data_IF_584494170343
#
_entry.id   IF_584494170343
#
_cell.length_a   1.000
_cell.length_b   1.000
_cell.length_c   1.000
_cell.angle_alpha   90.00
_cell.angle_beta   90.00
_cell.angle_gamma   90.00
#
_symmetry.space_group_name_H-M   'P 1'
#
loop_
_entity.id
_entity.type
_entity.pdbx_description
1 polymer ?
#
# COMPACT_ATOMS: atom_id res chain seq x y z
N UNK A 1 4.21 -10.28 -4.32
CA UNK A 1 5.08 -11.67 -4.17
C UNK A 1 6.09 -12.33 -5.38
N UNK A 2 7.11 -12.48 -5.09
CA UNK A 2 7.57 -13.13 -6.21
C UNK A 2 8.31 -14.24 -5.18
N UNK A 3 8.95 -15.22 -5.78
CA UNK A 3 9.83 -16.52 -5.53
C UNK A 3 11.13 -16.58 -6.20
N UNK A 4 11.74 -16.01 -5.13
CA UNK A 4 13.57 -16.34 -5.73
C UNK A 4 13.91 -17.88 -5.86
N UNK A 5 14.22 -18.35 -6.77
CA UNK A 5 14.76 -19.44 -7.13
C UNK A 5 16.05 -19.69 -7.14
N UNK A 6 17.15 -20.14 -6.61
CA UNK A 6 18.11 -20.25 -6.75
C UNK A 6 18.70 -21.90 -7.49
N UNK A 7 19.48 -21.74 -7.94
CA UNK A 7 19.63 -23.43 -8.58
C UNK A 7 21.14 -23.76 -7.90
N UNK A 8 21.18 -24.62 -6.94
CA UNK A 8 22.65 -24.77 -6.20
C UNK A 8 23.30 -25.82 -7.23
N UNK A 9 24.28 -25.44 -7.17
CA UNK A 9 25.80 -26.11 -7.73
C UNK A 9 25.66 -27.09 -8.81
N UNK A 10 26.14 -26.64 -9.73
CA UNK A 10 26.92 -27.78 -10.53
C UNK A 10 28.30 -28.13 -9.61
N UNK A 11 28.29 -29.74 -9.59
CA UNK A 11 29.38 -29.95 -9.01
C UNK A 11 31.25 -30.03 -10.47
N UNK A 12 31.81 -29.19 -9.89
CA UNK A 12 32.79 -28.63 -10.80
C UNK A 12 33.66 -29.34 -11.63
N UNK A 13 33.59 -31.37 -11.39
CA UNK A 13 34.01 -31.79 -12.03
C UNK A 13 33.61 -32.77 -13.33
N UNK A 14 32.89 -31.76 -14.33
CA UNK A 14 32.81 -32.42 -15.53
C UNK A 14 32.35 -31.63 -16.79
N UNK A 15 33.15 -30.58 -17.40
CA UNK A 15 33.17 -29.88 -18.80
C UNK A 15 31.83 -29.43 -19.23
N UNK A 16 31.88 -28.83 -20.54
CA UNK A 16 30.96 -27.38 -20.78
C UNK A 16 29.53 -27.80 -22.01
N UNK A 17 28.56 -27.42 -21.58
CA UNK A 17 28.12 -25.89 -22.44
C UNK A 17 26.56 -25.61 -21.36
N UNK A 18 26.96 -25.25 -20.29
CA UNK A 18 25.38 -24.59 -19.44
C UNK A 18 25.41 -23.29 -19.36
N UNK A 19 25.07 -22.20 -20.47
CA UNK A 19 24.99 -20.61 -20.54
C UNK A 19 23.93 -20.23 -21.02
N UNK A 20 22.71 -20.51 -21.29
CA UNK A 20 21.66 -20.09 -21.95
C UNK A 20 20.25 -20.93 -21.39
N UNK A 21 19.32 -19.56 -22.01
CA UNK A 21 17.81 -20.19 -21.19
C UNK A 21 17.40 -20.61 -20.07
N UNK A 22 17.28 -19.47 -18.80
CA UNK A 22 16.80 -18.76 -17.82
C UNK A 22 15.69 -18.28 -18.83
N UNK A 23 14.41 -18.75 -18.51
CA UNK A 23 13.45 -17.68 -19.30
C UNK A 23 11.47 -18.36 -19.04
N UNK A 24 10.87 -17.63 -18.51
CA UNK A 24 9.50 -17.44 -18.91
C UNK A 24 8.52 -18.43 -17.82
N UNK A 25 7.23 -18.26 -17.38
CA UNK A 25 6.21 -18.32 -16.76
C UNK A 25 6.19 -18.91 -15.29
N UNK A 26 5.57 -19.11 -14.48
CA UNK A 26 4.13 -19.18 -14.54
C UNK A 26 3.11 -18.14 -13.58
N UNK A 27 2.25 -18.33 -14.16
CA UNK A 27 0.73 -17.66 -13.85
C UNK A 27 -0.28 -19.00 -13.65
N UNK A 28 -1.62 -18.39 -12.41
CA UNK A 28 -2.56 -18.43 -12.57
C UNK A 28 -2.86 -20.33 -11.76
N UNK A 29 -3.93 -20.69 -10.90
CA UNK A 29 -5.54 -20.51 -11.05
C UNK A 29 -5.71 -20.33 -9.26
N UNK A 30 -6.54 -19.36 -8.90
CA UNK A 30 -7.88 -19.71 -9.10
C UNK A 30 -8.42 -21.21 -7.85
N UNK A 31 -9.25 -20.65 -7.15
CA UNK A 31 -10.65 -20.72 -6.52
C UNK A 31 -10.84 -20.48 -4.65
N UNK A 32 -11.68 -19.90 -4.18
CA UNK A 32 -13.36 -18.57 -4.32
C UNK A 32 -14.36 -18.83 -2.58
N UNK A 33 -14.56 -17.41 -2.73
CA UNK A 33 -15.89 -17.28 -1.57
C UNK A 33 -16.52 -16.64 -2.07
N UNK A 34 -17.63 -16.20 -1.44
CA UNK A 34 -18.83 -15.59 -1.99
C UNK A 34 -19.25 -14.31 -1.58
N UNK A 35 -19.13 -12.91 -2.29
CA UNK A 35 -20.18 -11.90 -2.18
C UNK A 35 -18.90 -11.28 -0.82
N UNK A 36 -18.51 -9.87 -1.79
CA UNK A 36 -19.03 -8.43 -1.21
C UNK A 36 -18.85 -7.76 -3.22
N UNK A 37 -19.45 -6.95 -3.52
CA UNK A 37 -19.55 -6.37 -5.03
C UNK A 37 -18.39 -4.92 -4.60
N UNK A 38 -18.19 -4.37 -5.80
CA UNK A 38 -17.41 -3.35 -5.44
C UNK A 38 -15.87 -3.56 -4.70
N UNK A 39 -14.79 -4.82 -5.36
CA UNK A 39 -13.54 -3.92 -4.54
C UNK A 39 -13.27 -2.83 -5.88
N UNK A 40 -13.50 -1.78 -5.20
CA UNK A 40 -13.25 -0.24 -5.88
C UNK A 40 -11.40 -0.31 -5.50
N UNK A 41 -10.92 -0.67 -7.03
CA UNK A 41 -9.42 -1.21 -6.73
C UNK A 41 -8.90 0.33 -6.26
N UNK A 42 -8.88 0.70 -5.41
CA UNK A 42 -8.01 2.42 -5.15
C UNK A 42 -7.05 2.32 -5.78
N UNK A 43 -6.57 2.86 -6.50
CA UNK A 43 -5.77 3.43 -7.81
C UNK A 43 -4.54 3.70 -6.91
N UNK A 44 -3.53 2.92 -7.12
CA UNK A 44 -2.44 3.75 -6.83
C UNK A 44 -2.19 5.23 -6.82
N UNK A 45 -1.45 5.90 -5.84
CA UNK A 45 -1.37 7.32 -6.21
C UNK A 45 -1.01 7.89 -7.37
N UNK A 46 -0.20 7.30 -7.88
CA UNK A 46 0.40 7.20 -9.25
C UNK A 46 0.00 7.37 -10.43
N UNK A 47 -1.39 6.08 -10.14
CA UNK A 47 -2.34 6.20 -11.37
C UNK A 47 -3.19 7.20 -11.02
N UNK A 48 -3.85 8.01 -10.16
CA UNK A 48 -4.95 9.02 -9.99
C UNK A 48 -4.75 10.06 -10.80
N UNK A 49 -5.87 11.36 -11.20
CA UNK A 49 -6.00 12.07 -11.78
C UNK A 49 -5.59 13.16 -11.23
N UNK A 50 -4.37 13.86 -11.30
CA UNK A 50 -3.84 14.40 -10.02
C UNK A 50 -4.51 16.17 -10.49
N UNK A 51 -5.27 16.75 -9.48
CA UNK A 51 -5.34 18.55 -9.49
C UNK A 51 -4.35 19.19 -9.35
N UNK A 52 -4.23 20.10 -10.10
CA UNK A 52 -2.95 20.97 -9.11
C UNK A 52 -2.98 22.27 -9.08
N UNK A 53 -3.76 22.69 -9.99
CA UNK A 53 -3.92 24.70 -10.38
C UNK A 53 -5.66 24.59 -11.37
N UNK A 54 -6.20 23.88 -11.36
CA UNK A 54 -7.86 23.56 -11.88
C UNK A 54 -8.39 24.09 -11.02
N UNK A 55 -10.10 24.88 -11.68
CA UNK A 55 -11.07 25.40 -11.05
C UNK A 55 -11.65 23.48 -10.68
N UNK A 56 -11.85 23.11 -9.29
CA UNK A 56 -12.59 21.80 -9.20
C UNK A 56 -13.07 21.94 -7.71
N UNK A 57 -14.71 21.17 -8.57
CA UNK A 57 -15.68 21.43 -7.53
C UNK A 57 -15.73 19.96 -6.45
N UNK A 58 -15.66 19.81 -5.40
CA UNK A 58 -16.05 18.74 -4.53
C UNK A 58 -17.86 18.69 -4.54
N UNK A 59 -18.96 18.23 -5.81
CA UNK A 59 -19.73 18.28 -6.12
C UNK A 59 -20.46 17.14 -5.71
N UNK A 60 -21.91 18.07 -4.83
CA UNK A 60 -23.37 16.83 -4.53
C UNK A 60 -23.98 16.41 -5.66
N UNK A 61 -24.09 15.05 -5.82
CA UNK A 61 -25.06 14.35 -7.71
C UNK A 61 -26.08 13.59 -6.72
N UNK A 62 -27.00 13.95 -7.27
CA UNK A 62 -28.72 13.37 -7.19
C UNK A 62 -28.86 12.42 -8.13
N UNK A 63 -28.87 11.19 -8.03
CA UNK A 63 -29.27 9.81 -8.72
C UNK A 63 -30.18 9.25 -8.42
N UNK A 64 -31.92 9.58 -8.57
CA UNK A 64 -33.17 9.06 -8.51
C UNK A 64 -33.28 7.47 -8.81
N UNK A 65 -32.21 6.48 -9.37
CA UNK A 65 -32.57 5.14 -9.24
C UNK A 65 -31.89 4.66 -8.71
N UNK A 66 -30.51 5.64 -8.09
CA UNK A 66 -29.56 4.62 -7.06
C UNK A 66 -29.75 4.53 -5.78
N UNK A 67 -29.31 2.97 -5.59
CA UNK A 67 -29.61 2.40 -3.88
C UNK A 67 -29.11 3.74 -2.82
N UNK A 68 -28.18 4.30 -3.11
CA UNK A 68 -27.93 5.66 -2.25
C UNK A 68 -27.99 6.70 -3.34
N UNK A 69 -28.92 7.59 -3.36
CA UNK A 69 -29.20 8.27 -4.01
C UNK A 69 -28.67 9.88 -4.15
N UNK A 70 -27.79 9.99 -3.08
CA UNK A 70 -26.38 10.91 -2.96
C UNK A 70 -25.36 10.96 -2.89
N UNK A 71 -24.59 11.12 -3.87
CA UNK A 71 -23.20 11.08 -3.50
C UNK A 71 -22.15 12.20 -3.74
N UNK A 72 -20.79 11.75 -3.84
CA UNK A 72 -19.86 13.29 -3.84
C UNK A 72 -19.22 12.93 -5.42
N UNK A 73 -19.13 13.54 -6.49
CA UNK A 73 -17.98 13.58 -7.50
C UNK A 73 -17.07 14.40 -7.37
N UNK A 74 -16.07 14.47 -7.70
CA UNK A 74 -15.10 15.47 -8.06
C UNK A 74 -14.93 15.59 -9.61
N UNK A 75 -15.18 17.30 -10.48
CA UNK A 75 -15.69 18.09 -10.91
C UNK A 75 -14.23 19.26 -11.68
N UNK A 76 -13.83 18.40 -12.96
CA UNK A 76 -13.20 19.18 -13.31
C UNK A 76 -13.96 20.25 -13.75
N UNK A 77 -13.79 21.45 -13.50
CA UNK A 77 -14.86 22.91 -13.92
C UNK A 77 -14.53 23.19 -15.17
N UNK A 78 -12.91 23.21 -15.09
CA UNK A 78 -11.99 23.91 -16.44
C UNK A 78 -12.83 23.28 -17.76
N UNK A 79 -12.83 21.63 -17.44
CA UNK A 79 -13.47 21.03 -18.61
C UNK A 79 -15.25 20.19 -18.62
N UNK A 80 -15.65 20.74 -17.37
CA UNK A 80 -17.09 20.17 -16.86
C UNK A 80 -16.95 18.68 -16.89
N UNK A 81 -15.77 17.82 -16.67
CA UNK A 81 -16.23 16.39 -16.44
C UNK A 81 -16.40 16.07 -15.22
N UNK A 82 -17.08 14.82 -14.96
CA UNK A 82 -17.03 14.64 -13.07
C UNK A 82 -16.39 13.51 -13.43
N UNK A 83 -15.82 13.24 -12.24
CA UNK A 83 -15.13 11.61 -11.76
C UNK A 83 -15.13 11.06 -10.36
N UNK A 84 -15.47 9.93 -10.21
CA UNK A 84 -15.24 9.63 -9.06
C UNK A 84 -14.23 9.74 -8.19
N UNK A 85 -14.50 10.27 -7.07
CA UNK A 85 -13.31 10.92 -5.98
C UNK A 85 -12.16 9.89 -5.74
N UNK A 86 -12.57 8.49 -5.73
CA UNK A 86 -11.34 7.21 -6.01
C UNK A 86 -10.65 6.88 -7.00
N UNK A 87 -10.72 8.16 -8.16
CA UNK A 87 -10.01 8.20 -9.32
C UNK A 87 -9.12 9.12 -9.40
N UNK A 88 -9.27 9.95 -8.01
CA UNK A 88 -8.20 11.39 -8.26
C UNK A 88 -7.56 11.65 -6.81
N UNK A 89 -6.60 12.96 -7.31
CA UNK A 89 -6.02 13.52 -6.20
C UNK A 89 -5.78 14.71 -6.20
N UNK A 90 -6.29 15.55 -5.12
CA UNK A 90 -6.56 17.09 -4.80
C UNK A 90 -5.19 17.38 -4.37
N UNK A 91 -4.28 18.63 -5.05
CA UNK A 91 -2.93 18.73 -5.34
C UNK A 91 -3.10 19.98 -4.23
N UNK A 92 -2.52 20.19 -2.67
CA UNK A 92 -2.10 21.32 -2.19
C UNK A 92 -0.88 21.48 -2.24
N UNK A 93 -0.70 22.76 -2.97
CA UNK A 93 1.31 22.30 -3.70
C UNK A 93 1.71 23.54 -2.58
N UNK A 94 2.98 23.03 -2.45
CA UNK A 94 3.79 23.25 -1.38
C UNK A 94 3.58 24.96 -1.08
N UNK A 95 3.35 25.76 -2.45
CA UNK A 95 3.32 27.21 -2.31
C UNK A 95 2.13 28.01 -1.94
N UNK A 96 0.61 26.60 -1.43
CA UNK A 96 -0.43 27.13 -0.15
C UNK A 96 0.16 27.29 1.03
N UNK A 97 1.81 27.00 1.66
CA UNK A 97 2.56 27.31 2.49
C UNK A 97 2.47 28.09 3.19
N UNK A 98 1.65 29.08 3.96
CA UNK A 98 1.99 29.95 5.14
C UNK A 98 2.39 30.25 6.33
N UNK A 99 2.87 31.20 6.93
CA UNK A 99 3.05 31.02 8.47
C UNK A 99 1.56 31.64 9.11
N UNK A 100 1.00 31.15 10.29
CA UNK A 100 -0.15 31.55 10.95
C UNK A 100 0.36 33.23 11.60
N UNK A 101 -0.38 33.99 11.06
CA UNK A 101 -0.50 35.44 11.34
C UNK A 101 -0.85 35.59 13.31
N UNK A 102 -0.28 36.72 13.81
CA UNK A 102 -1.00 36.86 15.15
C UNK A 102 -2.61 36.96 15.26
N UNK A 103 -3.09 36.33 16.26
CA UNK A 103 -4.41 36.50 15.70
C UNK A 103 -5.32 35.44 15.15
N UNK A 104 -4.73 34.69 14.48
CA UNK A 104 -5.18 33.43 14.27
C UNK A 104 -5.09 32.16 15.03
N UNK A 105 -4.77 32.33 16.25
CA UNK A 105 -4.31 30.88 17.01
C UNK A 105 -5.30 29.92 16.88
N UNK A 106 -6.51 29.98 16.33
CA UNK A 106 -7.66 28.86 16.40
C UNK A 106 -7.46 28.02 15.40
N UNK A 107 -5.98 28.17 14.23
CA UNK A 107 -5.76 27.13 13.95
C UNK A 107 -4.56 26.19 14.28
N UNK A 108 -3.72 27.55 14.93
CA UNK A 108 -2.24 26.59 15.58
C UNK A 108 -1.65 27.58 16.12
N UNK A 109 -0.42 27.15 16.86
CA UNK A 109 0.00 29.01 17.52
C UNK A 109 1.05 29.76 16.32
N UNK A 110 0.90 30.85 16.87
CA UNK A 110 1.95 31.85 15.59
C UNK A 110 3.05 31.39 15.09
N UNK A 111 3.27 31.76 13.62
CA UNK A 111 4.32 31.29 13.11
C UNK A 111 4.58 29.86 12.95
N UNK A 112 3.44 28.87 13.11
CA UNK A 112 3.57 27.64 12.74
C UNK A 112 2.76 27.65 11.20
N UNK A 113 3.36 26.32 10.63
CA UNK A 113 3.19 26.33 9.01
C UNK A 113 1.28 26.08 8.84
N UNK A 114 0.55 26.35 7.77
CA UNK A 114 -0.63 26.40 7.58
C UNK A 114 -0.76 26.30 6.10
N UNK A 115 -1.15 25.41 4.67
CA UNK A 115 -1.64 24.91 3.79
C UNK A 115 -2.72 25.34 3.34
N UNK A 116 -2.96 26.60 2.84
CA UNK A 116 -4.11 26.89 2.07
C UNK A 116 -4.71 26.77 1.09
N UNK A 117 -5.91 26.64 0.42
CA UNK A 117 -6.69 26.56 -0.72
C UNK A 117 -7.16 27.75 -0.37
N UNK A 118 -7.33 28.94 -0.93
CA UNK A 118 -7.51 30.17 -0.48
C UNK A 118 -9.19 30.08 -1.45
N UNK A 119 -10.11 30.44 -0.51
CA UNK A 119 -11.35 30.96 -1.28
C UNK A 119 -11.76 31.58 -2.61
N UNK A 120 -10.75 32.32 -2.65
CA UNK A 120 -10.32 33.61 -4.11
C UNK A 120 -9.10 33.11 -4.70
N UNK A 121 -9.39 32.51 -6.08
CA UNK A 121 -8.10 32.02 -7.23
C UNK A 121 -6.87 32.56 -6.84
N UNK A 122 -5.98 31.94 -6.59
CA UNK A 122 -4.47 31.98 -7.04
C UNK A 122 -4.29 31.36 -8.44
N UNK A 123 -3.97 31.39 -9.56
CA UNK A 123 -4.07 30.73 -10.69
C UNK A 123 -2.48 29.86 -10.62
N UNK A 124 -1.47 29.87 -9.27
CA UNK A 124 -0.96 28.78 -9.11
C UNK A 124 -1.73 27.91 -8.32
N UNK A 125 -2.41 27.84 -7.53
CA UNK A 125 -3.11 27.01 -6.72
C UNK A 125 -4.22 26.22 -7.07
N UNK A 126 -5.06 24.93 -6.92
CA UNK A 126 -5.62 24.54 -7.07
C UNK A 126 -7.16 25.46 -6.57
N UNK A 127 -7.91 25.51 -7.44
CA UNK A 127 -9.33 26.49 -7.08
C UNK A 127 -10.54 25.50 -6.34
N UNK A 128 -10.15 25.05 -5.51
CA UNK A 128 -11.33 24.20 -4.98
C UNK A 128 -12.88 25.06 -4.42
N UNK A 129 -13.78 24.76 -4.85
CA UNK A 129 -15.14 24.95 -5.27
C UNK A 129 -15.91 23.86 -4.21
N UNK A 130 -17.33 24.22 -3.56
CA UNK A 130 -18.10 23.18 -3.51
C UNK A 130 -19.55 23.21 -4.03
N UNK A 131 -19.96 22.24 -4.81
CA UNK A 131 -21.05 22.48 -6.18
C UNK A 131 -22.22 21.51 -5.32
N UNK A 132 -23.01 22.44 -5.29
CA UNK A 132 -24.62 21.34 -6.06
C UNK A 132 -25.37 21.50 -7.32
N UNK A 133 -25.09 22.24 -7.83
CA UNK A 133 -25.04 22.33 -9.48
C UNK A 133 -25.74 21.25 -10.25
N UNK A 134 -27.06 21.05 -10.41
CA UNK A 134 -27.75 19.73 -10.95
C UNK A 134 -28.81 19.60 -9.91
N UNK A 135 -28.57 19.98 -8.64
CA UNK A 135 -29.66 19.24 -7.50
C UNK A 135 -31.08 19.19 -7.70
N UNK A 136 -32.00 18.76 -7.43
CA UNK A 136 -33.39 19.09 -8.18
C UNK A 136 -34.01 19.49 -7.29
N UNK A 137 -34.89 20.86 -7.69
CA UNK A 137 -35.39 21.74 -7.08
C UNK A 137 -36.84 21.12 -6.67
N UNK A 138 -37.33 20.19 -7.23
CA UNK A 138 -38.32 19.67 -7.90
C UNK A 138 -38.68 18.43 -6.33
N UNK A 139 -37.55 18.40 -5.96
CA UNK A 139 -37.95 16.66 -4.96
C UNK A 139 -37.42 17.19 -3.32
N UNK A 140 -36.46 17.94 -3.26
CA UNK A 140 -35.51 18.93 -2.16
C UNK A 140 -35.89 20.02 -1.51
N UNK A 141 -36.22 20.69 -0.30
CA UNK A 141 -36.90 20.96 0.71
C UNK A 141 -35.92 22.97 0.15
N UNK A 142 -34.85 22.60 -0.15
CA UNK A 142 -33.55 23.91 0.16
C UNK A 142 -32.49 23.11 0.98
N UNK A 143 -32.49 22.07 1.87
CA UNK A 143 -31.88 22.21 2.93
C UNK A 143 -30.58 20.96 2.36
N UNK A 144 -29.27 21.29 1.99
CA UNK A 144 -28.32 20.43 1.76
C UNK A 144 -27.68 20.32 2.76
N UNK A 145 -26.20 19.75 3.25
CA UNK A 145 -25.19 19.39 4.11
C UNK A 145 -23.97 18.92 3.49
N UNK A 146 -23.05 19.08 3.29
CA UNK A 146 -21.84 18.49 3.28
C UNK A 146 -21.15 18.13 4.86
N UNK A 147 -21.33 17.10 5.58
CA UNK A 147 -20.40 17.09 6.59
C UNK A 147 -18.83 16.44 6.42
N UNK A 148 -17.90 16.71 7.26
CA UNK A 148 -16.81 16.31 7.15
C UNK A 148 -17.10 14.91 8.34
N UNK A 149 -17.30 13.20 7.87
CA UNK A 149 -16.89 12.44 8.99
C UNK A 149 -15.73 12.07 9.71
N UNK A 150 -14.50 11.85 8.76
CA UNK A 150 -13.13 11.55 9.24
C UNK A 150 -12.20 12.29 8.18
N UNK A 151 -11.38 12.47 9.38
CA UNK A 151 -9.84 12.65 8.95
C UNK A 151 -8.97 11.91 8.82
N UNK A 152 -8.15 11.56 8.23
CA UNK A 152 -6.89 10.19 8.19
C UNK A 152 -6.15 10.82 7.18
N UNK A 153 -4.81 11.35 8.06
CA UNK A 153 -3.55 12.38 7.71
C UNK A 153 -2.64 12.56 8.75
N UNK A 154 -1.74 13.32 8.87
CA UNK A 154 -0.92 13.80 9.62
C UNK A 154 -1.19 15.14 10.78
N UNK A 155 -2.39 15.39 10.44
CA UNK A 155 -2.38 17.04 11.32
C UNK A 155 -4.00 17.21 11.14
N UNK A 156 -4.47 18.68 11.42
CA UNK A 156 -5.17 18.87 11.10
C UNK A 156 -6.39 19.61 10.05
N UNK A 157 -7.57 19.37 9.79
CA UNK A 157 -8.07 20.03 8.76
C UNK A 157 -9.11 21.20 9.49
N UNK A 158 -9.15 22.10 8.74
CA UNK A 158 -10.23 23.56 8.55
C UNK A 158 -10.83 23.75 7.18
N UNK A 159 -12.03 24.26 7.39
CA UNK A 159 -12.93 24.78 6.52
C UNK A 159 -13.50 26.02 6.62
N UNK A 160 -13.33 27.59 6.50
CA UNK A 160 -13.51 28.58 6.54
C UNK A 160 -13.97 29.28 5.61
N UNK A 161 -14.62 30.76 5.69
CA UNK A 161 -14.97 31.86 5.21
C UNK A 161 -14.08 32.88 5.70
N UNK A 162 -13.60 34.32 5.14
CA UNK A 162 -13.31 35.24 5.19
C UNK A 162 -13.78 36.22 5.11
N UNK A 163 -14.69 37.06 5.55
CA UNK A 163 -15.49 37.98 5.22
C UNK A 163 -14.39 39.58 4.73
N UNK A 164 -14.77 40.46 3.95
CA UNK A 164 -14.07 41.96 3.53
C UNK A 164 -13.20 42.44 4.76
N UNK A 165 -13.67 42.28 5.55
CA UNK A 165 -13.25 43.36 7.10
C UNK A 165 -12.24 42.31 7.87
N UNK A 166 -12.23 41.31 7.71
CA UNK A 166 -10.93 39.73 7.83
C UNK A 166 -11.88 39.19 8.90
N UNK A 167 -13.45 39.37 9.50
CA UNK A 167 -13.69 37.96 10.46
C UNK A 167 -13.81 36.83 9.47
N UNK A 168 -13.48 36.10 10.29
CA UNK A 168 -13.52 34.72 10.36
C UNK A 168 -14.47 33.47 10.68
N UNK A 169 -15.40 33.21 9.61
CA UNK A 169 -16.28 32.00 9.81
C UNK A 169 -15.80 30.53 9.31
N UNK A 170 -15.77 29.60 10.90
CA UNK A 170 -15.08 28.76 10.47
C UNK A 170 -16.42 27.45 10.40
N UNK A 171 -16.49 26.81 9.65
CA UNK A 171 -17.41 25.50 9.30
C UNK A 171 -17.17 23.83 9.22
N UNK A 172 -15.50 23.45 9.50
CA UNK A 172 -15.08 22.40 9.79
C UNK A 172 -14.03 23.17 10.75
N UNK A 173 -13.13 22.62 11.90
CA UNK A 173 -12.39 22.24 12.55
C UNK A 173 -12.05 20.43 13.44
N UNK A 174 -11.43 20.28 12.76
CA UNK A 174 -10.86 19.09 13.01
C UNK A 174 -10.25 18.85 14.02
N UNK A 175 -9.98 20.06 14.82
CA UNK A 175 -9.07 19.66 15.79
C UNK A 175 -9.33 19.81 17.83
N UNK A 176 -10.87 20.23 17.47
CA UNK A 176 -11.56 20.06 19.01
C UNK A 176 -12.44 18.53 18.27
N UNK A 177 -12.21 17.83 17.74
CA UNK A 177 -13.15 16.76 16.93
C UNK A 177 -14.10 16.47 15.86
N UNK A 178 -14.60 15.49 15.21
CA UNK A 178 -15.54 16.18 14.43
C UNK A 178 -17.08 15.62 14.93
N UNK A 179 -17.73 16.84 15.03
CA UNK A 179 -19.41 16.44 15.38
C UNK A 179 -20.20 17.19 14.16
N UNK A 180 -21.84 17.05 14.75
CA UNK A 180 -22.85 17.38 13.56
C UNK A 180 -21.98 18.47 13.38
N UNK A 181 -21.77 19.72 13.67
CA UNK A 181 -21.14 21.15 13.22
C UNK A 181 -20.29 21.51 11.95
N UNK A 182 -19.34 20.46 12.07
CA UNK A 182 -18.28 19.98 11.06
C UNK A 182 -18.69 20.22 9.63
N UNK A 183 -19.83 20.97 8.85
CA UNK A 183 -20.46 20.82 7.58
C UNK A 183 -20.33 22.28 6.57
N UNK A 184 -20.58 22.12 5.93
CA UNK A 184 -21.06 23.28 5.15
C UNK A 184 -22.64 22.68 4.74
N UNK A 185 -23.57 24.18 4.35
CA UNK A 185 -25.44 23.77 4.00
C UNK A 185 -25.26 24.51 2.28
N UNK A 186 -24.76 23.59 1.75
CA UNK A 186 -24.92 24.61 0.03
C UNK A 186 -26.86 25.07 -0.51
N UNK A 187 -26.44 25.88 -0.77
CA UNK A 187 -28.01 26.22 -1.55
C UNK A 187 -28.17 25.31 -2.77
N UNK A 188 -29.34 25.01 -2.85
CA UNK A 188 -29.93 24.08 -4.32
C UNK A 188 -29.45 24.56 -5.61
N UNK A 189 -28.68 23.79 -6.30
CA UNK A 189 -27.83 24.72 -7.25
C UNK A 189 -27.06 26.39 -6.97
N UNK A 190 -26.33 25.95 -5.75
CA UNK A 190 -25.45 26.49 -5.14
C UNK A 190 -24.18 26.42 -5.45
N UNK A 191 -23.07 27.04 -5.88
CA UNK A 191 -20.96 27.25 -6.01
C UNK A 191 -21.18 28.05 -4.97
N UNK A 192 -20.38 27.46 -4.02
CA UNK A 192 -19.30 28.20 -3.13
C UNK A 192 -17.88 27.86 -3.06
N UNK A 193 -16.95 29.25 -2.73
CA UNK A 193 -15.65 28.85 -2.08
C UNK A 193 -15.42 29.25 -0.86
N UNK A 194 -14.53 28.19 -0.35
CA UNK A 194 -13.84 28.27 0.80
C UNK A 194 -12.55 28.35 0.75
N UNK A 195 -11.95 28.68 2.19
CA UNK A 195 -10.36 28.71 2.64
C UNK A 195 -10.33 27.34 2.81
N UNK A 196 -9.54 26.35 2.66
CA UNK A 196 -9.18 24.93 3.20
C UNK A 196 -7.88 24.52 3.59
N UNK A 197 -7.79 24.38 4.91
CA UNK A 197 -6.65 25.03 5.40
C UNK A 197 -6.07 23.40 6.24
N UNK A 198 -5.18 22.86 6.04
CA UNK A 198 -3.79 22.04 6.11
C UNK A 198 -3.29 22.24 7.34
N UNK A 199 -2.53 21.78 8.59
CA UNK A 199 -2.13 21.63 9.90
C UNK A 199 -0.37 21.42 9.19
N UNK A 200 -0.40 20.48 8.70
CA UNK A 200 0.60 19.26 8.07
C UNK A 200 1.22 18.76 6.92
N UNK A 201 2.35 18.62 6.41
CA UNK A 201 2.77 18.19 5.10
C UNK A 201 2.21 16.74 4.88
N UNK A 202 1.87 15.92 3.59
CA UNK A 202 1.35 14.64 3.46
C UNK A 202 0.27 14.44 2.92
N UNK A 203 -0.11 13.22 2.87
CA UNK A 203 -1.38 12.22 2.36
C UNK A 203 -2.41 12.60 3.67
N UNK A 204 -3.96 12.93 2.83
CA UNK A 204 -4.90 13.15 3.57
C UNK A 204 -5.97 12.63 3.03
N UNK A 205 -6.80 11.67 3.64
CA UNK A 205 -8.22 11.48 3.34
C UNK A 205 -9.18 12.01 4.31
N UNK A 206 -9.95 13.04 3.27
CA UNK A 206 -11.20 13.81 4.30
C UNK A 206 -12.32 12.95 3.53
N UNK A 207 -13.43 12.25 4.50
CA UNK A 207 -14.58 11.73 4.22
C UNK A 207 -15.77 12.57 4.52
N UNK A 208 -16.75 12.39 3.24
CA UNK A 208 -17.39 13.40 3.53
C UNK A 208 -18.98 12.56 3.08
N UNK A 209 -19.67 12.93 3.98
CA UNK A 209 -21.33 12.80 3.75
C UNK A 209 -22.15 13.70 3.54
N UNK A 210 -22.55 13.48 2.01
CA UNK A 210 -23.47 14.41 2.03
C UNK A 210 -25.14 14.43 2.62
N UNK A 211 -25.83 14.73 2.56
CA UNK A 211 -27.40 14.51 2.47
C UNK A 211 -28.43 15.85 2.09
N UNK A 212 -29.39 15.47 1.67
CA UNK A 212 -30.46 16.64 2.06
C UNK A 212 -31.66 16.27 2.39
N UNK A 213 -33.10 17.48 2.75
CA UNK A 213 -34.04 16.95 2.71
C UNK A 213 -35.20 16.91 1.91
N UNK A 214 -35.49 15.68 1.63
CA UNK A 214 -37.01 15.94 0.79
C UNK A 214 -37.83 16.58 1.45
N UNK A 215 -38.74 17.08 0.10
CA UNK A 215 -40.04 17.96 0.16
C UNK A 215 -41.02 16.94 1.13
N UNK A 216 -41.65 18.20 1.68
CA UNK A 216 -43.01 17.12 2.87
C UNK A 216 -42.13 16.32 4.43
N UNK A 217 -40.98 16.18 3.83
CA UNK A 217 -39.94 15.26 5.00
C UNK A 217 -39.50 16.06 5.82
N UNK A 218 -39.67 15.59 6.84
CA UNK A 218 -38.65 16.36 8.28
C UNK A 218 -37.12 15.92 8.44
N UNK A 219 -36.87 13.76 7.98
CA UNK A 219 -35.69 13.48 8.09
C UNK A 219 -35.19 13.79 6.98
N UNK A 220 -33.70 13.97 7.08
CA UNK A 220 -32.24 14.12 6.02
C UNK A 220 -32.55 12.78 5.55
N UNK A 221 -32.57 12.87 3.78
CA UNK A 221 -31.56 11.72 3.35
C UNK A 221 -30.24 11.68 3.33
N UNK A 222 -30.06 10.55 4.05
CA UNK A 222 -28.15 11.01 3.77
C UNK A 222 -27.48 10.18 2.54
N UNK A 223 -26.54 10.15 1.84
CA UNK A 223 -25.61 9.80 0.98
C UNK A 223 -24.78 8.88 1.81
N UNK A 224 -23.86 8.29 0.80
CA UNK A 224 -22.56 7.71 0.80
C UNK A 224 -21.55 8.18 1.55
N UNK A 225 -20.55 7.79 2.44
CA UNK A 225 -19.44 8.52 2.80
C UNK A 225 -18.46 8.23 1.95
N UNK A 226 -18.19 9.57 1.00
CA UNK A 226 -16.76 9.40 0.01
C UNK A 226 -15.61 10.27 0.72
N UNK A 227 -14.77 9.43 0.60
CA UNK A 227 -13.14 9.43 1.03
C UNK A 227 -12.75 10.35 -0.56
N UNK A 228 -12.41 11.31 0.03
CA UNK A 228 -11.18 12.63 -1.25
C UNK A 228 -10.17 12.42 -0.77
N UNK A 229 -9.19 12.22 -1.93
CA UNK A 229 -7.59 12.32 -1.09
C UNK A 229 -7.06 13.46 -1.51
N UNK A 230 -6.53 13.92 -1.07
CA UNK A 230 -5.34 15.10 -0.97
C UNK A 230 -4.08 15.01 -0.53
N UNK A 231 -3.20 15.93 -1.41
CA UNK A 231 -1.50 15.41 -1.78
C UNK A 231 -1.05 17.18 -0.85
N UNK A 232 -0.81 16.91 0.14
CA UNK A 232 -0.40 18.36 1.20
C UNK A 232 0.84 18.36 0.42
N UNK A 233 1.86 19.34 -0.11
CA UNK A 233 3.16 19.30 -0.79
C UNK A 233 4.27 19.92 0.38
N UNK A 234 5.27 19.28 1.21
CA UNK A 234 5.96 18.46 0.10
C UNK A 234 6.10 17.17 0.93
N UNK A 235 4.99 16.06 0.11
CA UNK A 235 4.48 14.69 0.60
C UNK A 235 5.80 14.00 1.12
N UNK A 236 5.74 13.01 2.14
CA UNK A 236 7.03 12.83 3.14
C UNK A 236 7.84 11.83 2.63
N UNK A 237 9.01 12.12 1.93
CA UNK A 237 9.71 11.18 1.19
C UNK A 237 9.42 10.19 2.00
N UNK A 238 8.74 8.71 2.04
CA UNK A 238 8.77 7.44 2.68
C UNK A 238 10.83 7.26 2.18
N UNK A 239 11.58 7.02 3.34
CA UNK A 239 12.48 6.10 3.05
C UNK A 239 12.39 5.04 2.20
N UNK A 240 13.24 4.44 1.11
CA UNK A 240 12.91 2.93 0.51
C UNK A 240 12.94 2.36 1.87
N UNK A 241 11.94 1.07 2.48
CA UNK A 241 12.45 0.39 3.56
C UNK A 241 13.50 -0.39 3.43
N UNK A 242 14.61 -0.19 4.45
CA UNK A 242 15.72 -0.65 4.10
C UNK A 242 15.85 -1.98 3.78
N UNK A 243 16.41 -2.73 2.53
CA UNK A 243 16.68 -4.05 2.15
C UNK A 243 16.72 -4.98 3.24
N UNK A 244 15.63 -5.67 2.64
CA UNK A 244 15.61 -7.21 3.65
C UNK A 244 17.21 -7.78 3.92
N UNK A 245 17.68 -7.47 3.06
CA UNK A 245 19.10 -7.79 3.32
C UNK A 245 19.83 -7.02 4.54
N UNK A 246 19.93 -5.94 4.92
CA UNK A 246 20.58 -5.05 5.80
C UNK A 246 19.85 -5.62 7.48
N UNK A 247 17.90 -5.82 7.39
CA UNK A 247 17.63 -5.96 8.54
C UNK A 247 18.05 -7.23 8.73
N UNK A 248 18.42 -8.30 7.98
CA UNK A 248 18.83 -9.86 8.26
C UNK A 248 20.28 -9.43 8.75
N UNK A 249 21.37 -8.53 8.20
CA UNK A 249 22.79 -8.00 8.52
C UNK A 249 22.58 -7.41 10.14
N UNK A 250 21.41 -6.44 10.28
CA UNK A 250 21.38 -6.74 11.91
C UNK A 250 20.92 -7.48 12.34
N UNK A 251 20.24 -8.52 12.09
CA UNK A 251 19.92 -10.00 13.13
C UNK A 251 21.30 -10.51 13.45
N UNK A 252 21.72 -10.50 12.16
CA UNK A 252 23.23 -11.57 12.62
C UNK A 252 23.97 -11.06 13.44
N UNK A 253 24.21 -9.70 13.09
CA UNK A 253 25.90 -8.69 13.75
C UNK A 253 24.64 -7.65 14.06
N UNK A 254 23.75 -7.50 15.40
CA UNK A 254 23.21 -6.31 15.96
C UNK A 254 24.34 -5.27 16.16
N UNK A 255 24.18 -3.72 15.58
CA UNK A 255 24.91 -3.03 15.80
C UNK A 255 26.06 -2.65 15.01
N UNK A 256 26.69 -3.63 13.69
CA UNK A 256 27.39 -3.44 12.47
C UNK A 256 26.72 -3.45 11.46
N UNK A 257 27.54 -2.27 10.80
CA UNK A 257 26.67 -1.42 9.58
C UNK A 257 27.96 -1.95 8.57
N UNK A 258 28.88 -1.62 8.32
CA UNK A 258 30.02 -2.90 7.50
C UNK A 258 30.74 -3.23 8.22
N UNK A 259 31.61 -4.66 7.88
CA UNK A 259 32.48 -5.47 8.11
C UNK A 259 32.79 -5.99 6.85
N UNK A 260 34.15 -7.09 6.79
CA UNK A 260 34.26 -7.86 5.62
C UNK A 260 33.31 -9.08 5.65
N UNK A 261 33.28 -9.15 7.03
CA UNK A 261 32.34 -9.88 7.43
C UNK A 261 31.03 -10.57 6.80
N UNK A 262 30.14 -9.35 6.88
CA UNK A 262 28.84 -8.94 6.11
C UNK A 262 28.62 -8.66 4.74
N UNK A 263 29.97 -8.54 3.96
CA UNK A 263 29.61 -9.03 2.67
C UNK A 263 28.76 -10.07 2.23
N UNK A 264 27.88 -10.03 0.72
CA UNK A 264 26.91 -10.96 -0.42
C UNK A 264 28.09 -12.17 0.37
N UNK A 265 29.36 -12.25 0.11
CA UNK A 265 30.11 -13.18 -0.49
C UNK A 265 31.21 -13.97 0.40
N UNK A 266 30.64 -12.87 1.60
CA UNK A 266 31.37 -13.99 2.88
C UNK A 266 31.03 -14.67 3.52
N UNK A 267 31.67 -15.71 3.71
CA UNK A 267 31.79 -17.23 4.74
C UNK A 267 32.05 -17.05 6.35
N UNK A 268 31.44 -16.33 6.87
CA UNK A 268 32.25 -16.09 7.90
C UNK A 268 32.45 -17.16 9.47
N UNK A 269 31.24 -18.33 9.02
CA UNK A 269 31.39 -20.05 9.76
C UNK A 269 32.27 -20.75 9.18
N UNK A 270 32.89 -20.68 7.86
CA UNK A 270 33.62 -21.17 6.69
C UNK A 270 32.32 -22.67 6.48
N UNK A 271 31.34 -22.65 6.36
CA UNK A 271 30.58 -23.78 5.86
C UNK A 271 30.83 -24.05 4.43
N UNK A 272 30.73 -22.77 3.26
CA UNK A 272 30.63 -23.50 2.22
C UNK A 272 29.93 -22.55 1.84
N UNK A 273 28.72 -21.87 2.33
CA UNK A 273 27.62 -21.22 1.80
C UNK A 273 27.58 -19.38 2.22
N UNK A 274 28.00 -18.81 1.28
CA UNK A 274 27.65 -17.51 1.61
C UNK A 274 26.83 -16.21 1.85
N UNK A 275 26.94 -15.54 2.98
CA UNK A 275 25.99 -14.98 3.62
C UNK A 275 24.76 -14.52 2.58
N UNK A 276 24.61 -14.52 1.37
CA UNK A 276 23.58 -14.27 0.72
C UNK A 276 22.69 -15.69 0.03
N UNK A 277 23.55 -16.58 0.38
CA UNK A 277 22.96 -18.02 0.20
C UNK A 277 22.24 -18.17 1.30
N UNK A 278 22.72 -17.96 2.61
CA UNK A 278 22.40 -18.50 3.80
C UNK A 278 21.10 -17.32 3.99
N UNK A 279 21.50 -15.75 3.43
CA UNK A 279 19.40 -15.20 3.83
C UNK A 279 18.65 -15.58 2.70
N UNK A 280 19.02 -16.34 1.81
CA UNK A 280 18.16 -16.81 1.26
C UNK A 280 17.69 -17.96 1.74
N UNK A 281 18.52 -18.87 2.47
CA UNK A 281 18.38 -20.24 2.54
C UNK A 281 17.43 -19.92 4.20
N UNK A 282 17.65 -19.08 4.90
CA UNK A 282 17.00 -18.30 6.37
C UNK A 282 17.85 -19.02 7.20
N UNK A 283 19.07 -19.74 6.94
CA UNK A 283 20.05 -19.86 7.80
C UNK A 283 20.92 -19.10 8.82
N UNK A 284 22.40 -19.43 9.72
CA UNK A 284 23.04 -18.59 10.74
C UNK A 284 24.28 -18.20 9.79
N UNK A 285 24.49 -17.37 9.63
CA UNK A 285 26.04 -17.30 9.04
C UNK A 285 27.40 -17.24 10.06
N UNK A 286 26.82 -17.44 11.07
CA UNK A 286 27.92 -17.73 12.49
C UNK A 286 27.20 -19.05 13.02
N UNK A 287 27.33 -19.86 12.48
CA UNK A 287 26.54 -21.23 12.63
C UNK A 287 26.64 -22.37 12.04
N UNK A 288 27.63 -22.85 11.65
CA UNK A 288 28.03 -23.91 10.44
C UNK A 288 26.98 -25.34 10.40
N UNK A 289 25.93 -25.52 12.05
CA UNK A 289 25.50 -26.47 12.04
C UNK A 289 23.86 -26.32 11.20
N UNK A 290 23.57 -24.50 10.92
CA UNK A 290 22.77 -24.61 10.19
C UNK A 290 22.51 -24.80 9.36
N UNK A 291 23.76 -24.76 8.42
CA UNK A 291 24.06 -25.57 6.73
C UNK A 291 22.35 -26.26 6.48
N UNK A 292 22.53 -26.46 5.11
CA UNK A 292 21.39 -27.43 4.38
C UNK A 292 22.45 -28.61 4.26
N UNK A 293 22.12 -29.55 4.37
CA UNK A 293 22.61 -31.22 4.38
C UNK A 293 21.96 -32.18 3.59
N UNK A 294 22.45 -32.82 2.48
CA UNK A 294 22.37 -33.69 1.65
C UNK A 294 22.75 -34.82 1.57
N UNK A 295 22.01 -35.83 1.87
CA UNK A 295 22.62 -37.03 2.54
C UNK A 295 21.94 -38.17 1.42
N UNK A 296 23.31 -39.31 0.85
CA UNK A 296 22.29 -40.39 0.48
C UNK A 296 22.14 -40.81 1.39
N UNK A 297 20.90 -42.07 1.40
CA UNK A 297 20.13 -42.91 2.24
C UNK A 297 20.34 -44.67 1.47
N UNK A 298 21.14 -45.40 1.61
CA UNK A 298 21.46 -46.66 0.81
C UNK A 298 20.27 -47.15 0.90
N UNK A 299 18.97 -47.18 1.66
CA UNK A 299 17.69 -47.85 1.67
C UNK A 299 18.07 -49.60 2.57
N UNK A 300 17.89 -49.56 4.02
CA UNK A 300 17.70 -50.44 4.82
C UNK A 300 16.55 -51.53 4.36
N UNK A 301 16.52 -51.99 3.34
CA UNK A 301 14.70 -52.88 3.32
C UNK A 301 14.07 -51.88 2.25
N UNK A 302 14.27 -50.50 1.77
CA UNK A 302 13.57 -49.74 1.09
C UNK A 302 14.24 -49.00 0.19
N UNK A 303 13.47 -48.59 -1.06
CA UNK A 303 14.13 -47.68 -1.82
C UNK A 303 14.88 -46.81 -2.01
N UNK A 304 16.18 -46.79 -2.18
CA UNK A 304 17.33 -45.43 -2.13
C UNK A 304 16.47 -44.49 -2.20
N UNK A 305 17.17 -43.34 -1.70
CA UNK A 305 16.70 -41.75 -1.14
C UNK A 305 17.66 -40.69 -1.32
N UNK A 306 17.89 -39.55 -1.48
CA UNK A 306 18.69 -38.70 -1.50
C UNK A 306 17.41 -37.49 -0.69
N UNK A 307 17.86 -37.16 0.70
CA UNK A 307 17.24 -36.79 2.01
C UNK A 307 18.03 -35.61 2.02
N UNK A 308 17.33 -34.18 2.42
CA UNK A 308 17.81 -33.02 2.23
C UNK A 308 17.12 -32.40 3.39
N UNK A 309 17.89 -32.19 4.24
CA UNK A 309 17.65 -31.37 5.66
C UNK A 309 18.14 -30.01 5.79
N UNK A 310 16.61 -29.16 5.70
CA UNK A 310 16.97 -27.71 6.55
C UNK A 310 17.07 -27.56 7.79
N UNK A 311 18.12 -26.96 8.52
CA UNK A 311 18.19 -27.00 9.64
C UNK A 311 17.30 -25.44 10.21
N UNK A 312 16.01 -25.40 10.78
CA UNK A 312 15.07 -24.33 10.85
C UNK A 312 15.12 -24.11 12.42
N UNK A 313 15.84 -23.42 12.64
CA UNK A 313 16.40 -22.81 13.86
C UNK A 313 15.09 -21.82 14.12
N UNK A 314 14.10 -21.71 15.27
CA UNK A 314 13.14 -21.35 14.93
C UNK A 314 12.79 -19.88 14.58
N UNK A 315 11.52 -19.77 13.83
CA UNK A 315 10.74 -18.39 13.84
C UNK A 315 11.80 -17.85 12.48
N UNK A 316 12.59 -18.03 11.91
CA UNK A 316 13.14 -17.12 10.81
C UNK A 316 12.70 -16.71 9.79
N UNK A 317 12.11 -17.69 9.29
CA UNK A 317 11.41 -17.39 7.90
C UNK A 317 10.35 -16.56 7.42
N UNK A 318 10.18 -15.64 8.82
CA UNK A 318 9.10 -14.93 8.97
C UNK A 318 7.61 -14.81 8.33
N UNK A 319 6.78 -16.02 8.41
CA UNK A 319 5.62 -15.96 7.50
C UNK A 319 6.25 -17.10 6.37
N UNK A 320 7.73 -17.23 5.51
CA UNK A 320 7.89 -17.54 4.66
C UNK A 320 7.78 -19.19 4.29
N UNK A 321 7.53 -20.21 3.37
CA UNK A 321 7.35 -20.97 3.05
C UNK A 321 8.64 -21.71 2.37
N UNK A 322 9.09 -22.79 2.63
CA UNK A 322 9.94 -23.42 1.82
C UNK A 322 9.66 -24.90 1.19
N UNK A 323 10.02 -24.99 -0.16
CA UNK A 323 9.76 -25.95 -0.86
C UNK A 323 11.00 -26.47 -1.88
N UNK A 324 11.66 -28.09 -1.83
CA UNK A 324 12.18 -28.58 -2.43
C UNK A 324 11.83 -29.12 -4.06
N UNK A 325 11.97 -28.64 -5.05
CA UNK A 325 11.56 -29.50 -6.43
C UNK A 325 12.21 -29.91 -7.09
N UNK A 326 12.17 -30.60 -7.83
CA UNK A 326 13.58 -31.62 -8.57
C UNK A 326 13.05 -31.84 -10.07
N UNK A 327 14.23 -32.02 -11.32
CA UNK A 327 13.74 -31.77 -12.41
C UNK A 327 14.63 -32.88 -12.63
N UNK A 328 14.26 -33.68 -14.17
CA UNK A 328 15.21 -34.40 -14.76
C UNK A 328 16.34 -33.40 -15.83
N UNK A 329 15.77 -32.21 -16.49
CA UNK A 329 16.94 -30.76 -16.79
C UNK A 329 17.11 -29.69 -15.80
N UNK A 330 17.61 -28.89 -15.90
CA UNK A 330 17.63 -27.50 -15.31
C UNK A 330 16.20 -26.57 -16.20
N UNK A 331 16.15 -26.99 -17.25
CA UNK A 331 14.84 -26.27 -17.95
C UNK A 331 13.48 -26.58 -17.25
N UNK A 332 13.55 -27.57 -16.62
CA UNK A 332 12.36 -28.37 -15.94
C UNK A 332 11.73 -29.36 -16.49
N UNK A 333 10.37 -29.56 -16.79
CA UNK A 333 9.50 -29.68 -15.71
C UNK A 333 9.74 -29.70 -13.88
N UNK A 334 9.74 -28.58 -13.35
CA UNK A 334 10.27 -28.76 -12.16
C UNK A 334 8.85 -29.65 -11.36
N UNK A 335 9.03 -30.39 -10.45
CA UNK A 335 7.61 -31.10 -9.33
C UNK A 335 8.19 -31.03 -7.98
N UNK A 336 7.36 -30.45 -7.23
CA UNK A 336 7.87 -30.96 -5.88
C UNK A 336 8.31 -31.78 -4.89
N UNK A 337 9.68 -32.29 -4.25
CA UNK A 337 9.66 -32.99 -3.49
C UNK A 337 8.69 -33.46 -2.26
N UNK A 338 8.17 -34.43 -2.02
CA UNK A 338 7.62 -34.24 -0.99
C UNK A 338 8.76 -34.23 0.39
N UNK A 339 7.92 -33.17 0.62
CA UNK A 339 8.15 -32.73 2.39
C UNK A 339 7.62 -33.79 3.74
N UNK A 340 8.65 -34.51 4.25
CA UNK A 340 8.28 -35.23 5.62
C UNK A 340 7.76 -33.87 6.78
N UNK A 341 6.76 -34.30 7.25
CA UNK A 341 6.58 -33.28 8.47
C UNK A 341 7.45 -32.72 9.73
N UNK A 342 7.66 -32.07 9.96
CA UNK A 342 8.97 -31.54 10.72
C UNK A 342 9.30 -32.12 11.97
N UNK A 343 10.46 -32.51 12.06
CA UNK A 343 10.89 -33.21 13.13
C UNK A 343 11.80 -32.56 14.12
N UNK A 344 11.07 -31.77 14.49
CA UNK A 344 11.41 -30.58 15.63
C UNK A 344 11.79 -29.44 14.58
N UNK A 345 13.13 -29.08 14.68
CA UNK A 345 13.44 -27.55 14.11
C UNK A 345 14.04 -27.85 12.62
N UNK A 346 14.00 -29.02 11.93
CA UNK A 346 14.35 -29.35 10.79
C UNK A 346 13.14 -29.76 9.96
N UNK A 347 13.42 -28.89 8.37
CA UNK A 347 12.78 -29.35 7.54
C UNK A 347 13.76 -30.41 6.86
N UNK A 348 13.07 -31.48 6.45
CA UNK A 348 13.07 -32.52 6.06
C UNK A 348 12.12 -32.70 4.55
N UNK A 349 12.92 -33.03 3.67
CA UNK A 349 12.48 -33.56 2.27
C UNK A 349 13.15 -34.98 1.85
N UNK A 350 12.49 -36.11 1.00
CA UNK A 350 12.86 -37.41 1.09
C UNK A 350 12.73 -37.69 -0.56
N UNK A 351 13.66 -37.79 -1.06
CA UNK A 351 13.38 -38.12 -2.64
C UNK A 351 13.84 -39.72 -2.96
N UNK A 352 12.81 -40.95 -2.72
CA UNK A 352 13.25 -42.07 -2.91
C UNK A 352 12.85 -42.66 -4.51
N UNK A 353 13.86 -43.51 -4.55
CA UNK A 353 14.06 -43.69 -5.88
C UNK A 353 13.99 -45.73 -6.33
N UNK A 354 12.98 -45.85 -7.28
CA UNK A 354 12.76 -47.59 -7.69
C UNK A 354 13.61 -47.42 -8.51
N UNK A 355 14.58 -46.71 -8.87
CA UNK A 355 15.25 -46.91 -10.25
C UNK A 355 15.85 -45.46 -9.88
N UNK A 356 17.55 -45.40 -9.91
CA UNK A 356 18.17 -43.94 -9.77
C UNK A 356 18.39 -43.37 -11.29
N UNK A 357 18.04 -41.89 -11.64
CA UNK A 357 18.08 -41.57 -12.89
C UNK A 357 19.72 -41.39 -12.84
N UNK A 358 20.17 -41.38 -14.08
CA UNK A 358 21.64 -41.02 -14.38
C UNK A 358 21.82 -39.46 -14.05
N UNK A 359 20.87 -38.89 -13.75
CA UNK A 359 20.75 -37.04 -13.36
C UNK A 359 19.40 -36.84 -13.19
N UNK A 360 19.97 -35.93 -11.84
CA UNK A 360 18.42 -35.24 -11.38
C UNK A 360 19.08 -33.89 -10.37
N UNK A 361 18.39 -32.83 -11.06
CA UNK A 361 18.61 -31.62 -10.35
C UNK A 361 17.73 -30.85 -9.63
N UNK A 362 18.08 -29.99 -8.91
CA UNK A 362 17.10 -29.54 -7.46
C UNK A 362 17.48 -28.12 -7.15
N UNK A 363 16.60 -27.22 -6.66
CA UNK A 363 16.25 -26.08 -6.47
C UNK A 363 15.48 -26.05 -5.21
N UNK A 364 15.37 -25.57 -4.72
CA UNK A 364 14.89 -24.47 -3.27
C UNK A 364 14.13 -23.56 -3.60
N UNK A 365 12.78 -23.18 -3.25
CA UNK A 365 11.98 -22.03 -3.21
C UNK A 365 11.64 -21.53 -2.13
N UNK A 366 11.32 -20.00 -1.83
CA UNK A 366 11.33 -19.58 -0.72
C UNK A 366 9.83 -18.75 -1.37
N UNK A 367 9.09 -19.17 -0.53
CA UNK A 367 7.70 -18.28 -1.01
C UNK A 367 7.06 -17.62 0.24
N UNK A 368 6.83 -16.87 0.51
CA UNK A 368 6.23 -15.60 1.61
C UNK A 368 4.50 -15.80 1.24
N UNK A 369 4.00 -16.89 2.55
CA UNK A 369 2.97 -16.79 3.05
C UNK A 369 2.23 -15.33 2.80
#
# INVERSE_FOLDING_TARGET
>A
MGSISMPLFCNPFSWPPCQAVCQAAYWACLLAAPLTWASDTALSLTNRIAFTRQHVDIRMVFRAEAEIPITVQIRDGDRGINYPATNTVLVVAEKAKLAIPSGFEMFGPEGSPLWVLPQSQDPALLFLGFSSEGFPRDRFDGRLRLQLKEVHGPGFVFLWQADSVGGVTLRINSKDGLDANDRIEPLINGHDHYNLGFTTAGLYELVFQPSARPLGSETFLLGESVPILFAVEPLPVVPPPPPLWQNWVQAQWPGVVSTDEVQPEADPDQDGEPNIAEFLSGTNPRDRSSRPLFKYSPGSGFAPSLVFELPVVTERLNGARVDLESAATLMGPWTPVPSITPIGATVRWEDSFATPPNTRFYRRTTTKL
#
